data_IF_094648320024
#
_entry.id   IF_094648320024
#
_cell.length_a   1.000
_cell.length_b   1.000
_cell.length_c   1.000
_cell.angle_alpha   90.00
_cell.angle_beta   90.00
_cell.angle_gamma   90.00
#
_symmetry.space_group_name_H-M   'P 1'
#
loop_
_entity.id
_entity.type
_entity.pdbx_description
1 polymer ?
#
# COMPACT_ATOMS: atom_id res chain seq x y z
N UNK A 1 3.68 13.02 18.66
CA UNK A 1 2.62 11.81 18.57
C UNK A 1 2.73 10.65 19.38
N UNK A 2 2.02 9.94 20.08
CA UNK A 2 2.17 8.82 20.77
C UNK A 2 0.57 8.34 19.83
N UNK A 3 0.94 6.92 20.33
CA UNK A 3 0.29 5.69 19.61
C UNK A 3 0.24 4.87 20.62
N UNK A 4 -1.21 4.57 21.19
CA UNK A 4 -1.53 3.71 22.59
C UNK A 4 -2.40 2.40 21.90
N UNK A 5 -1.61 1.45 21.55
CA UNK A 5 -2.64 -0.13 22.03
C UNK A 5 -2.85 -0.48 23.21
N UNK A 6 -4.33 -0.64 23.17
CA UNK A 6 -4.45 -1.53 24.72
C UNK A 6 -4.56 -3.02 24.30
N UNK A 7 -3.95 -3.93 24.89
CA UNK A 7 -4.15 -5.22 25.15
C UNK A 7 -5.13 -5.83 25.79
N UNK A 8 -6.11 -6.53 24.70
CA UNK A 8 -6.69 -7.70 25.82
C UNK A 8 -6.61 -8.06 27.22
N UNK A 9 -7.73 -7.09 27.91
CA UNK A 9 -7.32 -8.46 29.61
C UNK A 9 -6.34 -7.80 30.03
N UNK A 10 -6.85 -6.38 30.93
CA UNK A 10 -5.77 -5.86 32.40
C UNK A 10 -4.21 -5.85 31.98
N UNK A 11 -3.36 -5.96 31.02
CA UNK A 11 -2.39 -5.70 30.27
C UNK A 11 -2.01 -4.34 30.75
N UNK A 12 -0.59 -3.56 30.94
CA UNK A 12 -0.65 -2.28 30.54
C UNK A 12 -0.64 -1.99 28.99
N UNK A 13 -0.85 -1.60 28.73
CA UNK A 13 -1.26 -0.46 27.39
C UNK A 13 0.71 -0.37 27.07
N UNK A 14 0.79 -1.38 25.38
CA UNK A 14 1.76 -0.70 24.88
C UNK A 14 1.65 0.94 24.36
N UNK A 15 2.87 1.47 24.26
CA UNK A 15 3.14 2.82 23.89
C UNK A 15 4.33 2.83 22.86
N UNK A 16 3.78 3.31 21.84
CA UNK A 16 4.75 4.27 20.59
C UNK A 16 5.09 5.64 20.51
N UNK A 17 5.84 6.17 20.81
CA UNK A 17 5.95 7.80 21.18
C UNK A 17 7.32 7.87 19.87
N UNK A 18 7.09 8.93 18.92
CA UNK A 18 7.92 9.84 18.12
C UNK A 18 7.58 11.55 18.36
N UNK A 19 8.88 12.20 18.53
CA UNK A 19 8.83 13.45 18.15
C UNK A 19 8.45 14.19 17.11
N UNK A 20 8.35 14.77 16.49
CA UNK A 20 8.45 15.47 15.39
C UNK A 20 10.41 16.21 15.05
N UNK A 21 10.43 15.41 13.59
CA UNK A 21 11.86 15.63 13.85
C UNK A 21 12.92 14.40 14.25
N UNK A 22 12.39 13.69 15.15
CA UNK A 22 13.40 12.93 15.90
C UNK A 22 12.93 11.78 15.04
N UNK A 23 14.15 10.99 14.75
CA UNK A 23 14.36 9.30 13.78
C UNK A 23 14.35 8.70 14.84
N UNK A 24 14.40 8.60 15.79
CA UNK A 24 13.90 7.21 17.08
C UNK A 24 12.16 7.14 17.43
N UNK A 25 11.68 6.07 17.52
CA UNK A 25 10.73 5.67 18.21
C UNK A 25 10.69 4.91 19.25
N UNK A 26 10.12 5.01 20.50
CA UNK A 26 10.22 5.31 21.72
C UNK A 26 8.94 4.32 21.99
N UNK A 27 9.38 3.09 22.42
CA UNK A 27 8.46 2.64 23.41
C UNK A 27 8.53 1.46 24.13
N UNK A 28 7.56 1.30 24.92
CA UNK A 28 7.40 0.08 26.52
C UNK A 28 7.38 -1.53 25.99
N UNK A 29 7.42 -1.79 24.80
CA UNK A 29 6.86 -2.89 24.14
C UNK A 29 7.63 -4.50 24.53
N UNK A 30 8.94 -3.97 25.38
CA UNK A 30 10.18 -4.90 25.70
C UNK A 30 9.94 -4.39 27.28
N UNK A 31 9.68 -3.55 28.14
CA UNK A 31 9.27 -3.61 29.63
C UNK A 31 9.67 -4.92 30.00
N UNK A 32 8.74 -5.89 30.46
CA UNK A 32 8.71 -6.92 31.02
C UNK A 32 9.35 -7.71 30.38
N UNK A 33 9.84 -8.11 29.53
CA UNK A 33 11.04 -8.67 28.76
C UNK A 33 11.07 -8.81 27.71
N UNK A 34 11.11 -10.52 26.71
CA UNK A 34 11.07 -10.11 25.61
C UNK A 34 9.75 -9.49 24.87
N UNK A 35 10.18 -8.53 23.57
CA UNK A 35 9.37 -7.83 22.99
C UNK A 35 8.59 -8.75 22.10
N UNK A 36 6.90 -8.55 21.79
CA UNK A 36 6.03 -9.48 20.86
C UNK A 36 6.81 -8.76 19.59
N UNK A 37 7.49 -9.65 19.10
CA UNK A 37 7.74 -9.02 17.55
C UNK A 37 6.66 -8.01 16.63
N UNK A 38 5.47 -8.83 16.79
CA UNK A 38 3.98 -8.74 15.63
C UNK A 38 3.68 -7.44 16.08
N UNK A 39 3.95 -7.15 17.63
CA UNK A 39 3.15 -5.90 18.12
C UNK A 39 4.60 -5.01 18.21
N UNK A 40 5.80 -5.10 17.89
CA UNK A 40 6.86 -3.87 17.91
C UNK A 40 6.83 -3.74 16.24
N UNK A 41 6.39 -4.51 15.45
CA UNK A 41 6.31 -4.88 13.65
C UNK A 41 5.10 -3.47 13.70
N UNK A 42 3.91 -3.78 14.09
CA UNK A 42 2.57 -2.77 13.85
C UNK A 42 3.22 -1.23 14.63
N UNK A 43 3.43 -1.67 15.70
CA UNK A 43 3.53 0.03 16.25
C UNK A 43 4.80 0.62 15.37
N UNK A 44 5.56 -0.10 14.74
CA UNK A 44 6.86 1.02 14.04
C UNK A 44 6.16 1.58 12.47
N UNK A 45 4.94 0.79 12.27
CA UNK A 45 4.65 0.86 11.20
C UNK A 45 3.21 2.23 11.24
N UNK A 46 3.03 1.73 12.64
CA UNK A 46 1.67 3.23 12.94
C UNK A 46 2.89 4.82 13.25
N UNK A 47 3.79 4.20 13.79
CA UNK A 47 4.73 5.29 13.79
C UNK A 47 5.40 6.08 12.87
N UNK A 48 5.52 5.16 11.78
CA UNK A 48 6.24 5.80 10.27
C UNK A 48 4.42 6.26 9.75
N UNK A 49 3.85 5.50 9.56
CA UNK A 49 2.07 5.88 9.02
C UNK A 49 2.38 7.55 9.98
N UNK A 50 2.05 7.99 11.02
CA UNK A 50 1.42 8.76 11.81
C UNK A 50 2.55 9.91 11.27
N UNK A 51 3.87 10.00 11.72
CA UNK A 51 5.14 10.76 11.25
C UNK A 51 5.18 11.54 9.85
N UNK A 52 5.06 10.47 8.78
CA UNK A 52 4.79 10.92 7.39
C UNK A 52 3.45 11.41 6.54
N UNK A 53 2.17 11.18 7.36
CA UNK A 53 0.90 10.96 6.95
C UNK A 53 0.74 12.12 5.55
N UNK A 54 1.27 13.31 6.58
CA UNK A 54 0.96 14.55 5.63
C UNK A 54 1.35 14.32 4.38
N UNK A 55 2.56 14.28 3.82
CA UNK A 55 2.87 13.79 2.43
C UNK A 55 2.80 12.35 1.71
N UNK A 56 2.60 11.46 2.58
CA UNK A 56 2.29 9.79 1.97
C UNK A 56 1.10 8.88 2.66
N UNK A 57 1.27 7.82 2.11
CA UNK A 57 0.37 7.05 2.50
C UNK A 57 1.23 5.70 2.47
N UNK A 58 0.96 4.55 3.40
CA UNK A 58 1.36 3.01 3.72
C UNK A 58 0.12 2.37 3.14
N UNK A 59 0.13 2.56 1.75
CA UNK A 59 -0.83 2.02 1.00
C UNK A 59 -1.50 0.25 0.84
N UNK A 60 -2.32 -0.54 1.34
CA UNK A 60 -2.41 -1.98 1.34
C UNK A 60 -2.60 -2.64 -0.37
N UNK A 61 -1.23 -2.71 -0.71
CA UNK A 61 -1.22 -3.20 -2.01
C UNK A 61 -0.03 -3.92 -2.49
N UNK A 62 -0.33 -4.90 -3.51
CA UNK A 62 1.39 -5.38 -4.04
C UNK A 62 1.73 -4.64 -5.22
N UNK A 63 2.93 -5.03 -5.54
CA UNK A 63 3.51 -3.97 -6.13
C UNK A 63 4.28 -4.47 -7.53
N UNK A 64 4.08 -4.42 -9.01
CA UNK A 64 4.99 -4.93 -9.85
C UNK A 64 5.21 -3.63 -10.21
N UNK A 65 7.05 -3.88 -10.40
CA UNK A 65 7.60 -2.69 -11.49
C UNK A 65 8.47 -3.16 -12.88
N UNK A 66 7.89 -2.61 -14.07
CA UNK A 66 8.09 -2.72 -15.19
C UNK A 66 8.66 -1.65 -15.97
N UNK A 67 9.76 -1.75 -16.76
CA UNK A 67 10.40 -0.67 -17.26
C UNK A 67 10.19 0.70 -16.77
N UNK A 68 10.74 0.56 -15.65
CA UNK A 68 10.96 1.75 -14.41
C UNK A 68 9.78 2.49 -14.14
N UNK A 69 8.67 1.59 -14.09
CA UNK A 69 7.21 2.08 -13.81
C UNK A 69 6.39 1.49 -12.93
N UNK A 70 5.92 1.84 -11.84
CA UNK A 70 4.99 0.36 -10.91
C UNK A 70 3.46 0.72 -11.33
N UNK A 71 2.76 -0.40 -11.47
CA UNK A 71 1.52 -0.60 -11.16
C UNK A 71 1.19 -1.42 -9.81
N UNK A 72 0.18 -0.68 -8.81
CA UNK A 72 -0.38 -1.10 -7.94
C UNK A 72 -2.06 -1.92 -7.89
N UNK A 73 -1.49 -3.23 -7.30
CA UNK A 73 -2.41 -4.10 -7.07
C UNK A 73 -3.61 -3.62 -5.91
N UNK A 74 -4.60 -3.57 -6.10
CA UNK A 74 -5.50 -3.31 -4.41
C UNK A 74 -6.47 -4.31 -4.47
N UNK A 75 -7.23 -4.38 -3.12
CA UNK A 75 -8.10 -5.35 -2.89
C UNK A 75 -7.98 -5.91 -1.24
N UNK A 76 -8.94 -6.23 -1.29
CA UNK A 76 -9.08 -7.21 0.32
C UNK A 76 -7.87 -8.37 0.66
N UNK A 77 -7.83 -8.02 1.92
CA UNK A 77 -7.13 -10.06 2.29
C UNK A 77 -8.14 -10.97 0.92
N UNK A 78 -6.94 -11.90 0.81
CA UNK A 78 -7.59 -12.95 -0.01
C UNK A 78 -8.42 -12.98 -1.76
N UNK A 79 -8.12 -11.72 -1.99
CA UNK A 79 -8.93 -11.13 -3.13
C UNK A 79 -7.59 -11.49 -4.46
N UNK A 80 -6.42 -12.18 -4.14
CA UNK A 80 -5.51 -12.20 -5.23
C UNK A 80 -4.40 -11.59 -5.51
N UNK A 81 -4.07 -10.49 -4.70
CA UNK A 81 -3.39 -9.41 -4.91
C UNK A 81 -1.66 -10.08 -5.61
N UNK A 82 -1.28 -11.08 -4.54
CA UNK A 82 -0.28 -11.44 -4.60
C UNK A 82 0.08 -12.76 -5.93
N UNK A 83 -0.58 -13.21 -6.18
CA UNK A 83 -1.18 -14.29 -6.97
C UNK A 83 -0.86 -13.66 -8.51
N UNK A 84 -1.71 -12.19 -8.50
CA UNK A 84 -1.84 -11.75 -9.75
C UNK A 84 -0.85 -11.36 -10.22
N UNK A 85 0.39 -10.31 -9.02
CA UNK A 85 1.43 -10.02 -9.36
C UNK A 85 2.47 -11.21 -9.45
N UNK A 86 2.44 -12.43 -9.31
CA UNK A 86 3.14 -13.89 -9.30
C UNK A 86 2.57 -13.98 -11.16
N UNK A 87 1.79 -13.57 -11.37
CA UNK A 87 1.53 -14.14 -12.75
C UNK A 87 2.45 -13.11 -14.11
N UNK A 88 1.75 -12.11 -13.14
CA UNK A 88 3.12 -10.99 -14.15
C UNK A 88 4.76 -11.38 -13.93
N UNK A 89 4.84 -11.70 -13.11
CA UNK A 89 6.57 -12.21 -13.03
C UNK A 89 6.67 -13.40 -13.94
N UNK A 90 5.88 -13.86 -14.15
CA UNK A 90 5.62 -15.49 -14.82
C UNK A 90 5.29 -15.01 -16.34
N UNK A 91 4.65 -14.41 -16.95
CA UNK A 91 3.89 -13.89 -18.04
C UNK A 91 4.69 -12.76 -18.89
N UNK A 92 4.94 -12.30 -17.93
CA UNK A 92 5.24 -10.60 -18.57
C UNK A 92 7.28 -10.62 -18.18
N UNK A 93 7.88 -10.46 -19.47
CA UNK A 93 9.20 -10.30 -19.25
C UNK A 93 9.67 -9.14 -18.75
N UNK A 94 10.41 -9.09 -17.58
CA UNK A 94 11.27 -7.71 -16.98
C UNK A 94 10.32 -7.40 -15.53
N UNK A 95 9.11 -7.84 -15.47
CA UNK A 95 8.74 -7.63 -14.41
C UNK A 95 9.01 -8.02 -13.34
N UNK A 96 8.96 -7.24 -12.00
CA UNK A 96 9.42 -7.40 -11.04
C UNK A 96 8.54 -6.90 -9.84
N UNK A 97 8.55 -7.48 -8.99
CA UNK A 97 8.10 -7.33 -7.16
C UNK A 97 8.51 -6.22 -6.66
N UNK A 98 8.64 -5.08 -6.64
CA UNK A 98 9.11 -3.92 -5.45
C UNK A 98 8.44 -4.15 -3.89
N UNK A 99 7.02 -4.67 -3.50
CA UNK A 99 6.64 -4.57 -2.54
C UNK A 99 5.37 -5.68 -2.38
N UNK A 100 5.02 -6.67 -1.60
CA UNK A 100 3.76 -7.22 -1.06
C UNK A 100 2.61 -7.14 0.07
N UNK A 101 2.85 -6.06 0.61
CA UNK A 101 1.77 -5.40 1.88
C UNK A 101 1.55 -4.27 1.47
N UNK A 102 2.85 -3.30 2.23
CA UNK A 102 2.72 -2.04 2.68
C UNK A 102 3.63 -1.27 1.74
N UNK A 103 3.75 -0.74 0.71
CA UNK A 103 4.45 0.12 0.24
C UNK A 103 4.16 1.75 0.44
N UNK A 104 4.80 2.42 0.14
CA UNK A 104 4.28 3.82 0.96
C UNK A 104 4.42 4.56 -1.13
N UNK A 105 3.47 5.39 -0.75
CA UNK A 105 2.92 6.04 -1.86
C UNK A 105 2.81 7.72 -1.66
N UNK A 106 3.30 8.71 -2.68
CA UNK A 106 3.33 9.77 -2.45
C UNK A 106 3.50 10.78 -3.74
N UNK A 107 3.42 12.12 -3.43
CA UNK A 107 3.99 13.27 -4.90
C UNK A 107 4.72 13.69 -4.28
N UNK A 108 6.03 13.47 -5.03
CA UNK A 108 7.10 13.98 -4.85
C UNK A 108 7.61 14.80 -6.28
N UNK A 109 7.72 16.05 -6.15
CA UNK A 109 8.23 17.29 -7.35
C UNK A 109 6.91 17.06 -8.54
N UNK A 110 6.08 16.61 -7.92
CA UNK A 110 4.53 16.90 -8.65
C UNK A 110 4.25 15.03 -9.21
N UNK A 111 5.50 14.28 -9.34
CA UNK A 111 5.61 13.40 -9.40
C UNK A 111 4.74 11.97 -8.55
N UNK A 112 3.90 11.79 -9.08
CA UNK A 112 3.33 10.59 -7.95
C UNK A 112 4.25 8.87 -7.65
N UNK A 113 4.52 8.86 -6.77
CA UNK A 113 5.65 7.98 -6.30
C UNK A 113 5.87 6.72 -5.81
N UNK A 114 6.19 5.44 -5.61
CA UNK A 114 5.85 4.65 -4.60
C UNK A 114 6.72 3.94 -4.40
N UNK A 115 6.89 3.80 -2.81
CA UNK A 115 8.30 3.45 -2.63
C UNK A 115 8.56 1.79 -1.83
N UNK A 116 9.54 1.02 -2.01
CA UNK A 116 9.45 -0.04 -1.43
C UNK A 116 9.54 -0.19 0.51
N UNK A 117 8.88 -0.86 1.41
CA UNK A 117 8.94 -0.80 2.29
C UNK A 117 9.50 -1.84 3.37
N UNK A 118 9.86 -1.71 4.50
CA UNK A 118 10.04 -2.84 5.31
C UNK A 118 8.88 -4.13 5.90
N UNK A 119 8.01 -3.27 5.26
CA UNK A 119 6.33 -4.35 5.76
C UNK A 119 6.25 -5.39 4.36
N UNK A 120 6.14 -6.43 4.46
CA UNK A 120 6.04 -7.65 2.94
C UNK A 120 5.31 -8.41 4.30
N UNK A 121 4.27 -9.04 2.90
CA UNK A 121 3.56 -9.98 3.13
C UNK A 121 3.73 -11.47 3.05
N UNK A 122 2.74 -11.99 2.72
CA UNK A 122 3.06 -13.21 1.84
C UNK A 122 4.61 -13.53 1.50
N UNK A 123 4.73 -12.94 0.49
CA UNK A 123 5.94 -12.94 -0.50
C UNK A 123 7.32 -11.82 0.17
N UNK A 124 8.11 -12.15 0.45
CA UNK A 124 8.80 -11.48 1.38
C UNK A 124 10.01 -10.54 0.30
N UNK A 125 9.57 -9.32 0.52
CA UNK A 125 10.19 -8.35 -0.36
C UNK A 125 10.51 -6.87 0.32
N UNK A 126 11.42 -6.57 0.37
CA UNK A 126 12.37 -5.98 1.16
C UNK A 126 13.26 -4.52 0.26
N UNK A 127 12.59 -4.27 -0.74
CA UNK A 127 13.64 -3.31 -1.83
C UNK A 127 13.34 -2.43 -1.10
N UNK A 128 14.70 -1.76 -1.15
CA UNK A 128 15.06 -0.22 -0.83
C UNK A 128 14.96 0.98 -2.64
N UNK A 129 13.79 0.90 -3.04
CA UNK A 129 13.86 1.38 -4.35
C UNK A 129 12.11 2.50 -4.93
N UNK A 130 12.56 2.62 -5.85
CA UNK A 130 11.39 3.69 -5.95
C UNK A 130 11.12 3.93 -7.57
N UNK A 131 9.75 4.45 -7.63
CA UNK A 131 9.43 4.04 -9.19
C UNK A 131 7.74 5.08 -9.26
N UNK A 132 7.56 5.77 -10.72
CA UNK A 132 6.98 6.46 -10.91
C UNK A 132 5.20 5.14 -10.95
N UNK A 133 4.34 6.11 -10.59
CA UNK A 133 3.35 5.09 -10.42
C UNK A 133 2.77 5.45 -11.49
N UNK A 134 2.30 4.40 -12.53
CA UNK A 134 1.58 4.10 -14.20
C UNK A 134 0.53 3.92 -13.44
N UNK A 135 -0.23 3.44 -13.16
CA UNK A 135 -1.62 3.31 -12.29
C UNK A 135 -1.89 2.77 -11.36
N UNK A 136 -2.80 2.51 -10.79
CA UNK A 136 -3.62 1.62 -9.14
C UNK A 136 -4.69 0.60 -10.24
N UNK A 137 -4.74 -0.31 -9.83
CA UNK A 137 -5.63 -1.31 -10.12
C UNK A 137 -6.38 -2.08 -8.95
N UNK A 138 -7.52 -1.89 -9.05
CA UNK A 138 -8.05 -2.63 -7.83
C UNK A 138 -9.16 -4.37 -8.30
N UNK A 139 -8.16 -5.32 -7.95
CA UNK A 139 -8.70 -6.72 -8.37
C UNK A 139 -10.23 -6.98 -7.53
N UNK A 140 -10.87 -7.77 -8.51
CA UNK A 140 -12.12 -8.31 -8.00
C UNK A 140 -12.02 -9.50 -8.79
N UNK A 141 -12.61 -10.82 -8.55
CA UNK A 141 -12.96 -12.20 -8.54
C UNK A 141 -14.14 -12.38 -9.74
N UNK A 142 -13.53 -12.64 -10.84
CA UNK A 142 -15.07 -13.02 -11.80
C UNK A 142 -14.71 -13.87 -12.77
N UNK A 143 -15.61 -14.27 -13.14
CA UNK A 143 -15.51 -15.91 -14.30
C UNK A 143 -15.30 -15.24 -15.26
N UNK A 144 -14.80 -13.76 -15.68
CA UNK A 144 -14.31 -13.40 -17.10
C UNK A 144 -13.04 -12.47 -16.73
N UNK A 145 -11.97 -12.10 -17.83
CA UNK A 145 -11.11 -11.30 -17.47
C UNK A 145 -11.55 -9.50 -17.96
N UNK A 146 -11.62 -8.57 -17.13
CA UNK A 146 -12.44 -7.41 -17.77
C UNK A 146 -11.63 -5.70 -16.93
N UNK A 147 -11.23 -5.64 -17.60
CA UNK A 147 -10.38 -3.93 -16.85
C UNK A 147 -11.29 -3.10 -17.36
N UNK A 148 -11.53 -1.77 -16.48
CA UNK A 148 -12.18 -0.75 -17.20
C UNK A 148 -11.88 0.30 -16.07
N UNK A 149 -10.83 1.50 -17.05
CA UNK A 149 -10.92 2.76 -16.01
C UNK A 149 -12.39 3.50 -15.15
N UNK A 150 -11.82 3.80 -14.00
CA UNK A 150 -13.07 3.86 -12.89
C UNK A 150 -12.81 5.62 -13.09
N UNK A 151 -14.21 6.34 -13.64
CA UNK A 151 -13.85 7.56 -13.13
C UNK A 151 -13.80 8.34 -11.81
N UNK A 152 -13.12 9.59 -11.58
CA UNK A 152 -12.86 9.92 -10.17
C UNK A 152 -13.20 9.55 -8.74
N UNK A 153 -14.76 9.91 -8.69
CA UNK A 153 -15.69 9.22 -7.48
C UNK A 153 -15.51 7.93 -7.06
N UNK A 154 -15.34 6.95 -8.04
CA UNK A 154 -15.26 5.82 -7.90
C UNK A 154 -13.64 5.63 -7.83
N UNK A 155 -12.44 5.88 -8.31
CA UNK A 155 -11.48 5.76 -7.88
C UNK A 155 -10.91 6.24 -6.46
N UNK A 156 -11.35 7.21 -5.73
CA UNK A 156 -11.61 7.29 -3.83
C UNK A 156 -12.53 6.29 -3.81
N UNK A 157 -13.13 5.31 -3.87
CA UNK A 157 -14.21 4.48 -3.41
C UNK A 157 -13.04 3.17 -3.37
N UNK A 158 -12.59 3.23 -4.80
CA UNK A 158 -11.39 1.95 -4.86
C UNK A 158 -9.95 1.75 -4.19
N UNK A 159 -9.46 3.24 -3.40
CA UNK A 159 -7.94 3.42 -2.99
C UNK A 159 -8.63 3.55 -1.50
N UNK A 160 -9.86 4.28 -1.23
CA UNK A 160 -9.70 4.79 0.01
C UNK A 160 -9.42 3.34 1.11
N UNK A 161 -10.26 2.11 1.12
CA UNK A 161 -10.65 1.03 1.35
C UNK A 161 -8.76 0.30 1.98
N UNK A 162 -7.83 0.57 0.88
CA UNK A 162 -6.16 0.29 0.94
C UNK A 162 -5.56 1.29 1.93
N UNK A 163 -5.76 2.23 2.07
CA UNK A 163 -5.48 2.89 3.35
C UNK A 163 -5.49 2.91 4.77
N UNK A 164 -4.41 2.85 6.14
CA UNK A 164 -4.54 2.81 7.59
C UNK A 164 -5.46 2.73 7.68
N UNK A 165 -6.82 2.04 8.24
CA UNK A 165 -8.06 2.37 8.67
C UNK A 165 -7.95 3.02 10.27
N UNK A 166 -7.04 2.93 10.61
CA UNK A 166 -7.41 2.82 12.26
C UNK A 166 -6.94 4.73 12.02
N UNK A 167 -6.45 5.41 11.08
CA UNK A 167 -6.29 7.11 11.04
C UNK A 167 -7.83 7.59 11.15
N UNK A 168 -8.84 6.61 10.16
CA UNK A 168 -10.55 6.94 10.47
C UNK A 168 -10.67 7.38 11.76
N UNK A 169 -10.55 7.55 12.62
CA UNK A 169 -10.93 7.85 14.18
C UNK A 169 -10.16 9.59 14.83
N UNK A 170 -8.94 10.01 14.03
CA UNK A 170 -8.51 11.11 13.57
C UNK A 170 -8.55 11.71 12.78
N UNK A 171 -9.33 13.42 12.60
CA UNK A 171 -10.05 13.79 11.77
C UNK A 171 -8.87 14.25 10.61
N UNK A 172 -7.40 14.59 11.38
CA UNK A 172 -6.53 14.92 10.68
C UNK A 172 -5.54 14.42 9.84
N UNK A 173 -5.46 13.17 10.57
CA UNK A 173 -4.55 11.99 10.33
C UNK A 173 -5.91 11.74 8.35
N UNK A 174 -6.73 11.52 8.41
CA UNK A 174 -7.81 11.04 7.50
C UNK A 174 -7.63 12.24 6.82
N UNK A 175 -7.98 13.71 6.81
CA UNK A 175 -7.59 14.51 6.14
C UNK A 175 -6.81 14.85 5.07
N UNK A 176 -5.77 14.47 5.54
CA UNK A 176 -4.17 14.13 5.42
C UNK A 176 -3.91 13.18 3.98
N UNK A 177 -4.77 12.39 4.30
CA UNK A 177 -5.05 10.59 3.26
C UNK A 177 -5.75 11.62 2.03
N UNK A 178 -7.03 11.90 2.47
CA UNK A 178 -8.08 12.21 1.49
C UNK A 178 -7.22 13.39 0.29
N UNK A 179 -6.49 14.26 0.98
CA UNK A 179 -5.62 15.53 0.51
C UNK A 179 -4.86 14.61 -0.90
N UNK A 180 -4.11 13.36 0.28
CA UNK A 180 -2.58 12.97 -0.62
C UNK A 180 -3.20 12.14 -1.73
N UNK A 181 -4.60 11.24 -1.37
CA UNK A 181 -5.04 10.58 -2.61
C UNK A 181 -6.03 11.38 -3.69
N UNK A 182 -6.38 12.65 -3.04
CA UNK A 182 -6.58 13.27 -3.86
C UNK A 182 -5.66 13.79 -5.52
N UNK A 183 -4.34 14.31 -4.66
CA UNK A 183 -3.34 14.62 -5.89
C UNK A 183 -2.89 13.46 -6.41
N UNK A 184 -3.03 12.04 -5.98
CA UNK A 184 -2.36 10.86 -6.53
C UNK A 184 -3.92 10.90 -7.55
N UNK A 185 -4.83 10.65 -7.44
CA UNK A 185 -6.27 10.57 -8.73
C UNK A 185 -5.93 11.48 -9.41
N UNK A 186 -5.65 12.43 -9.53
CA UNK A 186 -5.79 13.84 -10.48
C UNK A 186 -4.59 13.15 -11.24
N UNK A 187 -3.43 12.34 -10.90
CA UNK A 187 -2.70 12.07 -12.10
C UNK A 187 -2.15 10.94 -12.35
N UNK A 188 -2.89 9.92 -11.48
CA UNK A 188 -2.45 8.54 -11.81
C UNK A 188 -4.13 8.07 -12.33
N UNK A 189 -4.20 7.04 -13.27
CA UNK A 189 -5.55 6.42 -13.47
C UNK A 189 -5.61 5.57 -12.48
N UNK A 190 -6.97 5.08 -12.22
CA UNK A 190 -7.46 3.85 -11.60
C UNK A 190 -8.53 3.07 -12.27
N UNK A 191 -7.73 1.46 -12.10
CA UNK A 191 -8.96 0.90 -12.67
C UNK A 191 -9.22 -0.06 -12.30
N UNK A 192 -10.75 -0.64 -12.60
CA UNK A 192 -11.10 -1.77 -11.76
C UNK A 192 -10.71 -3.19 -12.97
N UNK A 193 -10.30 -4.19 -12.30
CA UNK A 193 -10.30 -5.19 -12.61
C UNK A 193 -10.63 -6.39 -12.45
N UNK A 194 -12.00 -6.93 -13.17
CA UNK A 194 -12.99 -8.22 -12.78
C UNK A 194 -11.73 -9.20 -13.23
N UNK A 195 -11.70 -10.28 -12.91
CA UNK A 195 -10.65 -11.62 -13.41
C UNK A 195 -10.70 -12.80 -12.95
N UNK A 196 -9.96 -13.73 -13.76
CA UNK A 196 -9.57 -15.11 -13.32
C UNK A 196 -7.99 -14.88 -13.19
N UNK A 197 -7.36 -15.80 -12.29
CA UNK A 197 -6.30 -16.03 -11.54
C UNK A 197 -5.18 -17.05 -12.79
N UNK A 198 -5.39 -15.63 -13.92
CA UNK A 198 -4.45 -16.67 -14.92
C UNK A 198 -3.53 -15.72 -15.51
N UNK A 199 -2.91 -16.33 -17.06
CA UNK A 199 -2.29 -15.46 -17.55
C UNK A 199 -2.73 -14.66 -18.36
N UNK A 200 -4.32 -14.55 -18.81
CA UNK A 200 -4.73 -13.69 -19.78
C UNK A 200 -5.24 -12.05 -18.71
N UNK A 201 -5.09 -12.42 -17.28
CA UNK A 201 -5.43 -11.42 -16.51
C UNK A 201 -4.43 -10.33 -16.82
N UNK A 202 -3.08 -11.51 -16.63
CA UNK A 202 -2.10 -10.72 -16.15
C UNK A 202 -1.41 -9.76 -17.59
N UNK A 203 -1.59 -10.01 -18.86
CA UNK A 203 -1.57 -9.34 -20.03
C UNK A 203 -2.20 -8.72 -20.30
N UNK A 204 -3.81 -8.61 -19.63
CA UNK A 204 -4.86 -7.74 -19.74
C UNK A 204 -3.98 -6.55 -19.62
N UNK A 205 -3.93 -6.56 -18.04
CA UNK A 205 -3.28 -5.28 -17.07
C UNK A 205 -2.51 -5.08 -17.51
N UNK A 206 -1.33 -5.13 -18.13
CA UNK A 206 0.03 -5.10 -18.18
C UNK A 206 -0.30 -4.22 -19.85
N UNK A 207 -0.90 -4.68 -20.84
CA UNK A 207 -1.07 -4.05 -22.08
C UNK A 207 -1.86 -2.01 -21.32
N UNK A 208 -3.16 -2.46 -20.55
CA UNK A 208 -4.12 -1.98 -20.27
C UNK A 208 -3.06 -0.25 -19.17
N UNK A 209 -2.13 -0.78 -18.76
CA UNK A 209 -1.19 -0.01 -18.01
C UNK A 209 0.29 0.56 -18.04
N UNK A 210 0.58 -0.46 -18.93
CA UNK A 210 2.43 0.10 -19.19
C UNK A 210 2.12 0.38 -21.03
N UNK A 211 1.99 -0.92 -21.70
CA UNK A 211 2.20 -1.28 -22.97
C UNK A 211 1.51 0.23 -24.39
N UNK A 212 0.17 0.80 -23.59
CA UNK A 212 -0.42 1.67 -24.36
C UNK A 212 0.05 2.84 -23.96
N UNK A 213 1.19 3.48 -23.13
CA UNK A 213 1.52 4.58 -22.45
C UNK A 213 2.83 4.83 -23.22
#
# INVERSE_FOLDING_TARGET
>A
DVYKRQTASGQRPVLFAKADGDPLVRSNVAADGRPDPSLLRFGLWMSFGIAHNPHSIAIHSSVIVHSGRAVLFLGESGTGKSTHTRLWREHISGAQLLNDDSPIVRVVEGVPTVFGSPWSGKTPCYRNESYPIAAFVRLAQAPHNRIARLPVVRAIGALLPSCPPAFAYDAQLQDNICDTLSQLIARVPVYQLECLPDADAARLSFETTIADR
#
